data_IF_386518451728
#
_entry.id   IF_386518451728
#
_cell.length_a   1.000
_cell.length_b   1.000
_cell.length_c   1.000
_cell.angle_alpha   90.00
_cell.angle_beta   90.00
_cell.angle_gamma   90.00
#
_symmetry.space_group_name_H-M   'P 1'
#
loop_
_entity.id
_entity.type
_entity.pdbx_description
1 polymer ?
#
# COMPACT_ATOMS: atom_id res chain seq x y z
N UNK A 1 -5.09 8.35 -4.73
CA UNK A 1 -5.12 7.79 -6.03
C UNK A 1 -4.16 8.74 -7.20
N UNK A 2 -4.78 10.14 -6.95
CA UNK A 2 -3.63 10.61 -8.38
C UNK A 2 -2.98 11.49 -7.76
N UNK A 3 -2.73 11.79 -6.48
CA UNK A 3 -1.23 12.31 -5.88
C UNK A 3 -0.14 11.34 -5.88
N UNK A 4 -0.27 10.13 -5.72
CA UNK A 4 0.26 9.35 -5.34
C UNK A 4 1.38 8.84 -6.51
N UNK A 5 2.81 8.36 -7.15
CA UNK A 5 3.50 8.17 -8.12
C UNK A 5 3.10 6.61 -8.06
N UNK A 6 2.91 5.92 -6.75
CA UNK A 6 3.00 4.24 -6.79
C UNK A 6 2.12 3.98 -6.14
N UNK A 7 1.17 3.62 -6.43
CA UNK A 7 0.37 2.55 -5.44
C UNK A 7 0.46 0.89 -5.22
N UNK A 8 0.56 0.79 -3.69
CA UNK A 8 0.88 -0.50 -3.55
C UNK A 8 0.19 -1.44 -2.74
N UNK A 9 0.12 -2.87 -3.29
CA UNK A 9 -0.85 -3.97 -2.12
C UNK A 9 -0.01 -5.08 -1.99
N UNK A 10 -0.60 -5.29 -0.82
CA UNK A 10 -0.05 -6.71 -0.65
C UNK A 10 -0.24 -7.91 -1.79
N UNK A 11 0.34 -8.89 -1.60
CA UNK A 11 0.06 -10.38 -2.36
C UNK A 11 -0.81 -10.64 -1.86
N UNK A 12 -1.44 -10.94 -0.93
CA UNK A 12 -2.63 -11.55 -0.63
C UNK A 12 -4.05 -10.33 -1.06
N UNK A 13 -3.97 -9.40 -0.70
CA UNK A 13 -4.79 -8.03 -1.16
C UNK A 13 -4.83 -8.44 -2.68
N UNK A 14 -4.12 -8.21 -3.93
CA UNK A 14 -4.02 -8.06 -4.82
C UNK A 14 -4.46 -10.09 -5.63
N UNK A 15 -4.42 -11.18 -4.45
CA UNK A 15 -5.18 -12.09 -5.67
C UNK A 15 -6.83 -12.09 -4.63
N UNK A 16 -7.12 -10.96 -4.27
CA UNK A 16 -8.74 -11.16 -3.91
C UNK A 16 -8.69 -9.82 -4.81
N UNK A 17 -8.04 -9.03 -5.17
CA UNK A 17 -8.49 -7.81 -6.53
C UNK A 17 -8.65 -8.36 -7.73
N UNK A 18 -9.50 -8.06 -8.36
CA UNK A 18 -9.47 -8.45 -9.76
C UNK A 18 -8.80 -7.30 -10.67
N UNK A 19 -8.45 -5.96 -11.06
CA UNK A 19 -7.65 -5.02 -11.88
C UNK A 19 -6.95 -3.99 -11.20
N UNK A 20 -6.34 -2.97 -11.84
CA UNK A 20 -4.93 -1.86 -11.13
C UNK A 20 -5.81 -1.00 -10.86
N UNK A 21 -5.04 0.07 -9.92
CA UNK A 21 -5.34 1.17 -10.04
C UNK A 21 -5.23 2.27 -10.84
N UNK A 22 -6.15 2.38 -11.29
CA UNK A 22 -6.71 3.59 -11.75
C UNK A 22 -6.91 4.76 -11.01
N UNK A 23 -6.46 6.54 -11.59
CA UNK A 23 -7.39 7.28 -11.57
C UNK A 23 -8.34 7.44 -12.60
N UNK A 24 -9.77 7.47 -12.37
CA UNK A 24 -10.46 7.17 -13.24
C UNK A 24 -11.43 8.71 -14.02
N UNK A 25 -10.95 10.11 -13.16
CA UNK A 25 -11.06 11.28 -13.32
C UNK A 25 -10.53 11.51 -14.64
N UNK A 26 -10.93 12.13 -15.28
CA UNK A 26 -10.40 12.49 -17.01
C UNK A 26 -9.72 13.56 -16.86
N UNK A 27 -10.00 15.12 -15.66
CA UNK A 27 -9.47 16.06 -14.91
C UNK A 27 -8.24 15.86 -14.47
N UNK A 28 -8.40 14.75 -13.55
CA UNK A 28 -6.88 14.42 -12.77
C UNK A 28 -6.29 13.84 -13.63
N UNK A 29 -6.61 13.28 -14.44
CA UNK A 29 -5.10 12.36 -15.11
C UNK A 29 -4.81 13.29 -16.35
N UNK A 30 -5.61 14.57 -16.33
CA UNK A 30 -4.74 15.38 -17.45
C UNK A 30 -4.37 16.10 -16.32
N UNK A 31 -4.87 16.49 -15.32
CA UNK A 31 -3.59 17.69 -14.09
C UNK A 31 -2.33 16.59 -13.93
N UNK A 32 -2.32 15.42 -13.73
CA UNK A 32 -0.83 14.24 -13.67
C UNK A 32 -0.26 14.93 -15.03
N UNK A 33 -0.96 14.58 -15.81
CA UNK A 33 -0.03 14.95 -17.30
C UNK A 33 0.71 16.26 -17.64
N UNK A 34 -0.50 17.56 -17.29
CA UNK A 34 0.25 19.02 -16.96
C UNK A 34 1.61 19.40 -16.09
N UNK A 35 1.64 18.25 -15.12
CA UNK A 35 3.10 18.43 -13.81
C UNK A 35 4.08 17.63 -14.69
N UNK A 36 3.42 16.63 -15.71
CA UNK A 36 4.75 16.07 -15.97
C UNK A 36 5.20 14.64 -15.83
N UNK A 37 3.89 14.19 -15.26
CA UNK A 37 3.45 12.95 -14.71
C UNK A 37 2.64 11.72 -15.33
N UNK A 38 3.08 10.36 -15.54
CA UNK A 38 2.46 9.68 -16.17
C UNK A 38 0.91 10.05 -15.94
N UNK A 39 0.02 9.83 -16.79
CA UNK A 39 -1.89 9.30 -16.59
C UNK A 39 -2.39 9.14 -15.20
N UNK A 40 -0.98 7.87 -15.06
CA UNK A 40 -1.57 7.10 -14.05
C UNK A 40 -0.92 6.80 -12.97
N UNK A 41 -0.66 6.41 -12.08
CA UNK A 41 0.38 6.05 -10.76
C UNK A 41 0.94 4.77 -11.42
N UNK A 42 2.40 4.86 -10.93
CA UNK A 42 2.47 2.83 -11.28
C UNK A 42 1.73 2.32 -10.09
N UNK A 43 2.00 0.80 -10.42
CA UNK A 43 1.38 -0.22 -9.43
C UNK A 43 2.16 -1.20 -8.66
N UNK A 44 1.76 -1.52 -7.86
CA UNK A 44 3.01 -2.15 -7.20
C UNK A 44 2.67 -3.52 -6.33
N UNK A 45 3.01 -4.48 -6.26
CA UNK A 45 2.51 -5.43 -5.29
C UNK A 45 3.82 -5.82 -4.35
N UNK A 46 3.74 -5.90 -3.53
CA UNK A 46 4.47 -6.36 -2.69
C UNK A 46 4.47 -7.71 -2.03
N UNK A 47 5.15 -9.25 -2.08
CA UNK A 47 4.96 -9.65 -1.94
C UNK A 47 5.92 -10.84 -1.15
N UNK A 48 6.18 -11.66 -0.41
CA UNK A 48 7.08 -12.76 0.34
C UNK A 48 7.37 -13.83 -0.66
N UNK A 49 6.51 -14.39 -1.10
CA UNK A 49 6.07 -15.96 -1.69
C UNK A 49 6.74 -15.20 -3.39
N UNK A 50 6.29 -14.43 -3.41
CA UNK A 50 6.17 -13.95 -5.06
C UNK A 50 5.02 -14.59 -5.83
N UNK A 51 4.16 -15.17 -5.29
CA UNK A 51 3.22 -16.07 -5.78
C UNK A 51 2.13 -15.06 -6.04
N UNK A 52 1.72 -14.75 -7.48
CA UNK A 52 0.79 -13.96 -7.97
C UNK A 52 0.16 -14.67 -9.11
N UNK A 53 -1.67 -14.49 -9.41
CA UNK A 53 -1.84 -15.16 -10.38
C UNK A 53 -1.47 -15.04 -11.49
N UNK A 54 -0.76 -15.18 -12.61
CA UNK A 54 -0.75 -14.90 -13.78
C UNK A 54 -1.73 -14.28 -14.89
N UNK A 55 -2.62 -14.79 -14.55
CA UNK A 55 -4.17 -14.26 -14.93
C UNK A 55 -5.10 -13.15 -14.62
N UNK A 56 -4.41 -12.47 -13.46
CA UNK A 56 -4.80 -11.45 -13.46
C UNK A 56 -4.85 -10.35 -14.00
N UNK A 57 -6.06 -9.54 -14.44
CA UNK A 57 -6.45 -8.43 -15.24
C UNK A 57 -5.39 -7.20 -14.76
N UNK A 58 -4.80 -7.39 -13.90
CA UNK A 58 -3.32 -6.59 -12.96
C UNK A 58 -2.99 -6.57 -13.52
N UNK A 59 -2.59 -7.40 -14.83
CA UNK A 59 -1.03 -7.60 -15.24
C UNK A 59 -1.63 -6.91 -16.88
N UNK A 60 -2.69 -6.95 -17.32
CA UNK A 60 -3.30 -6.53 -18.92
C UNK A 60 -2.97 -5.40 -19.24
N UNK A 61 -3.62 -4.48 -17.97
CA UNK A 61 -4.16 -2.84 -17.94
C UNK A 61 -2.99 -2.44 -19.05
N UNK A 62 -3.02 -1.36 -20.24
CA UNK A 62 -1.96 -0.84 -20.72
C UNK A 62 -1.37 0.35 -19.69
N UNK A 63 -0.70 0.93 -20.38
CA UNK A 63 -0.13 2.23 -19.78
C UNK A 63 0.29 2.57 -18.76
N UNK A 64 -0.02 1.24 -17.95
CA UNK A 64 0.37 1.64 -15.78
C UNK A 64 2.15 0.60 -15.82
N UNK A 65 2.96 1.44 -15.23
CA UNK A 65 4.20 0.85 -14.85
C UNK A 65 3.81 -0.12 -13.94
N UNK A 66 4.59 -1.47 -14.08
CA UNK A 66 4.39 -2.46 -13.01
C UNK A 66 5.56 -2.90 -12.35
N UNK A 67 5.59 -3.29 -11.11
CA UNK A 67 6.45 -3.48 -10.13
C UNK A 67 6.28 -4.64 -9.19
N UNK A 68 6.47 -5.79 -9.34
CA UNK A 68 6.95 -6.98 -8.08
C UNK A 68 7.74 -7.04 -6.88
N UNK A 69 7.93 -6.22 -5.97
CA UNK A 69 8.47 -6.18 -4.73
C UNK A 69 8.41 -7.35 -4.29
N UNK A 70 9.86 -8.27 -4.11
CA UNK A 70 9.80 -9.74 -2.96
C UNK A 70 11.03 -9.76 -2.84
N UNK A 71 11.21 -10.88 -1.60
CA UNK A 71 12.65 -11.04 -1.66
C UNK A 71 13.05 -11.80 -2.43
N UNK A 72 14.50 -12.62 -2.36
CA UNK A 72 15.27 -13.18 -3.16
C UNK A 72 15.02 -14.71 -3.22
N UNK A 73 13.93 -15.33 -2.50
CA UNK A 73 13.14 -16.73 -2.46
C UNK A 73 11.95 -16.71 -3.21
N UNK A 74 11.29 -15.45 -3.19
CA UNK A 74 10.07 -14.90 -4.04
C UNK A 74 10.57 -14.94 -5.66
N UNK A 75 11.56 -14.35 -5.73
CA UNK A 75 11.98 -14.25 -7.48
C UNK A 75 11.56 -15.06 -8.28
N UNK A 76 12.10 -15.80 -8.08
CA UNK A 76 11.61 -16.88 -8.85
C UNK A 76 10.53 -16.77 -9.62
N UNK A 77 9.07 -17.12 -8.27
CA UNK A 77 7.90 -17.32 -8.67
C UNK A 77 7.54 -15.88 -9.31
N UNK A 78 7.60 -14.74 -8.66
CA UNK A 78 7.43 -13.20 -8.90
C UNK A 78 7.37 -13.35 -10.57
N UNK A 79 8.77 -13.91 -11.01
CA UNK A 79 9.24 -13.50 -12.55
C UNK A 79 8.52 -14.34 -13.56
N UNK A 80 8.31 -15.81 -12.62
CA UNK A 80 6.99 -16.48 -13.59
C UNK A 80 5.68 -15.94 -13.73
N UNK A 81 5.22 -15.96 -12.90
CA UNK A 81 3.83 -14.23 -12.82
C UNK A 81 4.17 -13.38 -13.39
N UNK A 82 5.12 -12.61 -13.81
CA UNK A 82 4.97 -11.56 -14.22
C UNK A 82 5.31 -12.12 -15.86
N UNK A 83 6.21 -13.11 -16.44
CA UNK A 83 6.23 -12.98 -17.91
C UNK A 83 6.51 -11.79 -18.32
N UNK A 84 7.29 -10.89 -17.89
CA UNK A 84 7.82 -9.93 -18.41
C UNK A 84 6.80 -8.19 -18.56
N UNK A 85 5.73 -8.61 -18.42
CA UNK A 85 4.74 -7.70 -17.97
C UNK A 85 5.02 -6.56 -16.63
N UNK A 86 5.17 -6.87 -16.01
CA UNK A 86 5.45 -6.26 -15.02
C UNK A 86 7.38 -6.34 -14.00
N UNK A 87 8.45 -5.28 -13.81
CA UNK A 87 9.39 -5.25 -13.13
C UNK A 87 9.52 -6.21 -11.97
N UNK A 88 10.47 -7.25 -11.66
CA UNK A 88 10.31 -7.95 -10.41
C UNK A 88 11.60 -6.94 -9.70
N UNK A 89 11.61 -6.83 -9.05
CA UNK A 89 12.61 -5.98 -8.22
C UNK A 89 12.51 -7.33 -6.44
N UNK A 90 13.93 -7.20 -6.50
CA UNK A 90 14.38 -8.20 -5.59
C UNK A 90 15.10 -7.08 -4.71
N UNK A 91 14.74 -7.13 -2.97
CA UNK A 91 14.90 -6.09 -1.88
C UNK A 91 15.69 -6.99 -1.36
N UNK A 92 16.40 -8.12 -1.37
CA UNK A 92 17.86 -8.38 -0.62
C UNK A 92 17.02 -9.64 -0.20
N UNK A 93 17.58 -10.87 0.53
CA UNK A 93 18.09 -11.86 0.77
C UNK A 93 16.68 -12.37 1.92
N UNK A 94 16.55 -11.08 2.71
CA UNK A 94 15.70 -11.47 4.18
C UNK A 94 14.21 -11.40 3.55
N UNK A 95 13.37 -11.29 4.86
CA UNK A 95 12.09 -10.69 4.59
C UNK A 95 12.33 -9.34 3.83
N UNK A 96 11.16 -9.37 3.32
CA UNK A 96 10.74 -8.11 2.75
C UNK A 96 10.89 -6.75 4.07
N UNK A 97 11.73 -5.89 3.61
CA UNK A 97 11.33 -4.53 4.62
C UNK A 97 10.71 -3.16 4.12
N UNK A 98 9.54 -2.40 4.43
CA UNK A 98 9.67 -0.86 4.00
C UNK A 98 10.52 -0.43 3.29
N UNK A 99 11.67 -0.03 4.52
CA UNK A 99 13.08 0.71 4.01
C UNK A 99 13.51 0.31 2.78
N UNK A 100 13.88 -0.74 2.81
CA UNK A 100 14.85 -1.41 1.00
C UNK A 100 13.61 -1.35 0.18
N UNK A 101 12.45 -1.55 0.35
CA UNK A 101 11.28 -1.02 -1.28
C UNK A 101 11.50 0.61 -1.09
N UNK A 102 11.40 1.25 -0.04
CA UNK A 102 11.17 2.49 -0.41
C UNK A 102 12.83 3.37 -0.95
N UNK A 103 14.09 2.71 -0.37
CA UNK A 103 14.98 2.70 -0.78
C UNK A 103 15.11 2.46 -3.03
N UNK A 104 14.57 1.43 -3.27
CA UNK A 104 13.98 1.25 -4.28
C UNK A 104 13.33 1.90 -4.99
N UNK A 105 12.66 2.41 -4.67
CA UNK A 105 11.25 3.63 -5.12
C UNK A 105 11.86 5.01 -5.47
N UNK A 106 12.62 4.95 -4.28
CA UNK A 106 13.98 6.73 -4.69
C UNK A 106 14.46 6.81 -5.70
N UNK A 107 15.41 5.46 -5.82
CA UNK A 107 16.45 4.91 -7.34
C UNK A 107 15.28 4.97 -8.56
N UNK A 108 14.07 5.13 -8.16
CA UNK A 108 13.32 5.04 -9.41
C UNK A 108 12.52 6.28 -9.85
N UNK A 109 12.79 7.26 -8.47
CA UNK A 109 12.23 8.54 -8.77
C UNK A 109 10.65 8.96 -8.02
N UNK A 110 10.41 7.95 -7.40
CA UNK A 110 8.92 7.66 -6.52
C UNK A 110 8.86 8.21 -6.01
N UNK A 111 8.39 9.06 -5.31
CA UNK A 111 8.43 10.28 -3.64
C UNK A 111 6.84 10.08 -3.35
N UNK A 112 5.74 9.52 -4.00
CA UNK A 112 4.81 9.75 -3.51
C UNK A 112 4.26 8.18 -3.34
N UNK A 113 3.72 7.78 -2.20
CA UNK A 113 3.71 5.95 -2.03
C UNK A 113 2.13 5.77 -1.62
N UNK A 114 1.47 5.19 -2.09
CA UNK A 114 0.09 5.12 -1.56
C UNK A 114 0.02 3.45 -1.35
N UNK A 115 -0.02 3.08 -0.17
CA UNK A 115 -0.52 1.86 0.23
C UNK A 115 -1.83 1.72 0.73
N UNK A 116 -2.25 0.82 -0.63
CA UNK A 116 -3.90 0.56 -0.26
C UNK A 116 -4.55 -0.52 0.44
N UNK A 117 -3.33 -1.20 0.68
CA UNK A 117 -4.06 -2.54 1.38
C UNK A 117 -3.26 -3.83 1.68
N UNK A 118 -3.46 -4.80 2.24
CA UNK A 118 -2.89 -5.66 2.94
C UNK A 118 -2.62 -5.28 4.59
N UNK A 119 -3.13 -5.81 5.46
CA UNK A 119 -2.49 -5.57 6.94
C UNK A 119 -0.88 -6.11 7.06
N UNK A 120 -0.69 -6.88 6.67
CA UNK A 120 0.58 -7.36 6.78
C UNK A 120 1.51 -6.31 6.14
N UNK A 121 0.81 -5.72 4.84
CA UNK A 121 1.55 -4.56 4.57
C UNK A 121 1.80 -3.32 5.04
N UNK A 122 1.03 -2.81 5.99
CA UNK A 122 0.49 -1.79 6.35
C UNK A 122 1.19 -1.74 8.04
N UNK A 123 1.02 -2.94 8.35
CA UNK A 123 2.06 -3.24 9.51
C UNK A 123 3.40 -3.58 8.95
N UNK A 124 4.18 -3.57 8.14
CA UNK A 124 5.58 -3.59 7.56
C UNK A 124 5.87 -2.24 7.60
N UNK A 125 5.10 -1.13 7.24
CA UNK A 125 5.56 0.21 7.23
C UNK A 125 5.15 0.86 8.39
N UNK A 126 4.24 0.67 9.60
CA UNK A 126 4.14 0.99 10.89
C UNK A 126 5.10 0.59 12.18
N UNK A 127 5.91 -0.83 11.69
CA UNK A 127 6.54 -1.51 12.49
C UNK A 127 8.03 -0.72 12.49
N UNK A 128 8.12 -0.08 11.29
CA UNK A 128 9.45 0.57 10.60
C UNK A 128 9.37 2.61 10.86
N UNK A 129 8.03 2.49 11.05
CA UNK A 129 7.86 3.96 11.41
C UNK A 129 7.88 5.09 10.00
N UNK A 130 7.73 4.42 8.93
CA UNK A 130 7.57 4.78 7.89
C UNK A 130 6.10 5.63 7.01
N UNK A 131 5.37 5.85 7.43
CA UNK A 131 3.99 6.19 7.83
C UNK A 131 4.02 7.31 7.87
N UNK A 132 3.34 8.39 7.23
CA UNK A 132 3.48 9.88 7.27
C UNK A 132 2.14 10.11 7.52
N UNK A 133 0.71 9.64 7.53
CA UNK A 133 -0.74 9.56 7.08
C UNK A 133 -1.52 8.46 6.76
N UNK A 134 -2.52 8.77 8.01
CA UNK A 134 -2.91 6.87 7.32
C UNK A 134 -5.01 7.59 6.96
N UNK A 135 -5.60 7.47 5.88
CA UNK A 135 -6.94 7.88 5.27
C UNK A 135 -7.48 6.10 5.88
N UNK A 136 -8.80 6.20 6.92
CA UNK A 136 -9.57 5.38 6.68
C UNK A 136 -11.15 6.26 6.84
N UNK A 137 -11.59 4.96 6.02
CA UNK A 137 -12.90 5.19 5.95
C UNK A 137 -13.57 3.99 6.98
N UNK A 138 -14.82 4.83 7.41
CA UNK A 138 -15.37 4.04 8.50
C UNK A 138 -16.91 3.92 7.55
N UNK A 139 -17.49 2.56 7.19
CA UNK A 139 -18.26 2.27 6.64
C UNK A 139 -19.49 1.46 7.87
N UNK A 140 -20.80 1.82 7.46
CA UNK A 140 -21.96 1.40 7.82
C UNK A 140 -22.36 -0.18 8.41
N UNK A 141 -20.88 -1.17 8.06
CA UNK A 141 -20.99 -2.41 7.83
C UNK A 141 -20.06 -3.06 9.03
N UNK A 142 -20.47 -3.71 9.53
CA UNK A 142 -19.64 -5.07 10.42
C UNK A 142 -19.67 -6.23 10.30
N UNK A 143 -18.19 -6.91 10.27
CA UNK A 143 -17.99 -7.89 9.66
C UNK A 143 -17.79 -8.67 10.51
N UNK A 144 -17.10 -8.56 11.59
CA UNK A 144 -16.59 -9.50 12.94
C UNK A 144 -15.60 -10.47 12.78
N UNK A 145 -15.02 -11.69 13.53
CA UNK A 145 -13.90 -11.98 13.32
C UNK A 145 -12.73 -12.12 13.93
N UNK A 146 -12.55 -13.08 14.42
CA UNK A 146 -11.02 -12.58 15.52
C UNK A 146 -9.56 -13.20 14.10
N UNK A 147 -9.98 -13.65 12.85
CA UNK A 147 -9.38 -13.82 11.94
C UNK A 147 -9.28 -12.55 11.16
N UNK A 148 -9.97 -11.92 11.00
CA UNK A 148 -10.46 -11.28 9.72
C UNK A 148 -9.78 -10.22 9.99
N UNK A 149 -9.19 -9.39 8.15
CA UNK A 149 -8.01 -8.75 8.14
C UNK A 149 -8.68 -7.39 9.22
N UNK A 150 -7.65 -6.79 9.58
CA UNK A 150 -7.73 -5.28 10.28
C UNK A 150 -6.79 -4.48 9.39
N UNK A 151 -7.00 -3.40 10.00
CA UNK A 151 -6.33 -2.19 9.18
C UNK A 151 -4.72 -2.60 9.45
N UNK A 152 -4.53 -2.81 10.72
CA UNK A 152 -2.74 -2.82 11.12
C UNK A 152 -3.27 -4.25 11.15
N UNK A 153 -2.31 -5.17 10.47
CA UNK A 153 -1.96 -6.77 10.57
C UNK A 153 -0.82 -7.07 11.50
N UNK A 154 -0.02 -7.86 11.64
CA UNK A 154 0.87 -8.83 11.83
C UNK A 154 0.48 -8.81 13.35
N UNK A 155 1.96 -8.74 14.02
CA UNK A 155 2.65 -9.11 15.74
C UNK A 155 1.63 -7.98 16.74
N UNK A 156 1.15 -6.33 16.27
CA UNK A 156 1.28 -5.56 17.01
C UNK A 156 2.46 -4.94 17.79
N UNK A 157 2.15 -3.86 18.24
CA UNK A 157 3.41 -3.25 18.90
C UNK A 157 3.14 -3.42 20.60
N UNK A 158 4.32 -4.15 21.40
CA UNK A 158 4.47 -4.40 22.52
C UNK A 158 3.36 -3.62 23.29
N UNK A 159 3.20 -3.51 24.77
CA UNK A 159 2.05 -2.64 25.43
C UNK A 159 2.80 -1.97 25.62
N UNK A 160 1.75 -0.54 26.19
CA UNK A 160 2.46 0.88 26.28
C UNK A 160 3.38 1.47 25.04
N UNK A 161 3.19 0.80 24.11
CA UNK A 161 4.01 1.36 22.56
C UNK A 161 2.54 1.76 21.75
N UNK A 162 2.22 2.73 21.17
CA UNK A 162 1.44 2.90 19.82
C UNK A 162 1.87 4.12 19.04
N UNK A 163 1.50 4.07 17.53
CA UNK A 163 1.39 4.80 16.94
C UNK A 163 0.07 6.12 17.32
N UNK A 164 1.03 7.53 17.64
CA UNK A 164 0.30 8.68 17.78
C UNK A 164 -0.02 9.08 16.46
N UNK A 165 -1.22 10.13 16.70
CA UNK A 165 -2.20 10.02 15.20
C UNK A 165 -2.69 11.07 15.51
N UNK A 166 -2.65 12.51 14.70
CA UNK A 166 -3.35 13.92 14.69
C UNK A 166 -4.28 13.54 13.74
N UNK A 167 -5.66 13.44 14.16
CA UNK A 167 -6.74 13.88 13.20
C UNK A 167 -6.54 15.31 12.16
N UNK A 168 -6.60 15.22 11.69
CA UNK A 168 -6.85 16.47 10.26
C UNK A 168 -7.78 16.74 9.40
N UNK A 169 -8.51 15.95 9.50
CA UNK A 169 -9.67 15.54 9.20
C UNK A 169 -10.69 14.69 8.89
N UNK A 170 -12.29 15.02 9.51
CA UNK A 170 -13.13 14.15 9.41
C UNK A 170 -14.48 14.72 8.78
N UNK A 171 -14.82 13.75 7.96
CA UNK A 171 -15.96 14.25 6.98
C UNK A 171 -16.50 13.36 6.66
N UNK A 172 -18.37 13.37 6.64
CA UNK A 172 -19.05 12.50 6.56
C UNK A 172 -20.00 12.71 4.77
N UNK A 173 -19.92 11.46 4.31
CA UNK A 173 -20.83 11.68 2.70
C UNK A 173 -21.02 10.40 2.59
N UNK A 174 -22.81 10.74 3.01
CA UNK A 174 -23.49 9.61 3.01
C UNK A 174 -23.79 8.83 4.58
N UNK A 175 -23.40 7.45 4.29
CA UNK A 175 -23.85 6.58 5.94
C UNK A 175 -21.93 6.73 6.06
N UNK A 176 -21.17 7.27 5.49
CA UNK A 176 -19.85 6.90 5.52
C UNK A 176 -18.97 7.89 6.53
N UNK A 177 -17.90 7.82 6.73
CA UNK A 177 -16.98 8.59 7.39
C UNK A 177 -15.86 8.27 6.59
N UNK A 178 -14.97 9.90 6.14
CA UNK A 178 -13.73 9.54 5.66
C UNK A 178 -12.81 10.38 7.07
N UNK A 179 -11.88 9.79 7.40
CA UNK A 179 -10.57 10.42 8.38
C UNK A 179 -9.49 10.01 7.89
N UNK A 180 -9.20 11.58 7.87
CA UNK A 180 -7.32 11.67 7.68
C UNK A 180 -6.63 11.93 8.76
N UNK A 181 -5.47 11.07 8.97
CA UNK A 181 -4.70 11.30 9.88
C UNK A 181 -3.54 11.51 9.95
N UNK A 182 -2.65 12.38 10.31
CA UNK A 182 -1.22 12.10 10.06
C UNK A 182 -0.40 12.08 11.57
N UNK A 183 0.54 11.42 11.05
CA UNK A 183 1.75 10.56 12.12
C UNK A 183 2.20 11.58 12.72
N UNK A 184 2.18 11.45 14.19
CA UNK A 184 3.24 12.31 14.95
C UNK A 184 4.46 11.70 15.60
N UNK A 185 4.40 10.37 15.56
CA UNK A 185 5.84 9.92 16.07
C UNK A 185 5.26 8.61 16.65
N UNK A 186 6.57 7.64 17.35
CA UNK A 186 6.34 7.15 18.06
C UNK A 186 6.36 7.74 19.39
N UNK A 187 5.43 7.43 20.72
CA UNK A 187 6.62 8.09 21.65
C UNK A 187 5.35 6.74 23.12
N UNK A 188 6.25 6.79 24.21
CA UNK A 188 5.72 6.20 25.54
C UNK A 188 3.96 7.20 25.28
N UNK A 189 2.99 6.54 25.59
CA UNK A 189 1.52 7.86 25.55
C UNK A 189 0.96 6.62 25.88
N UNK A 190 0.14 6.88 27.21
CA UNK A 190 -1.08 6.31 27.68
C UNK A 190 -2.09 6.41 26.29
N UNK A 191 -3.27 5.40 25.44
CA UNK A 191 -4.31 5.93 25.20
C UNK A 191 -4.81 6.87 25.86
N UNK A 192 -5.64 7.87 24.73
CA UNK A 192 -6.23 8.87 25.52
C UNK A 192 -7.52 8.27 27.09
N UNK A 193 -7.45 8.63 28.36
CA UNK A 193 -8.54 8.15 28.91
C UNK A 193 -10.03 8.03 28.33
N UNK A 194 -10.49 6.67 28.54
CA UNK A 194 -11.87 6.70 28.42
C UNK A 194 -12.72 7.57 28.48
#
# INVERSE_FOLDING_TARGET
RAEADIVLWGGETIRAARGPAHVRDPGLTASRQASGRPAQPANGVVTASGNIPPSLEWFDAPDVARFVFTGARGAPAAREAARGRAEVVVLGEGEVSATALLDALVQRRIEKVLVEGGGGLHWMFAREGLLDAIHVTLTPWLAGGASAPTLLGGAGFPAGRFLRLALEEARREGEEVFLRYRVVGRGPGEPPAR
#
